data_IF_952461555503
#
_entry.id   IF_952461555503
#
_cell.length_a   1.000
_cell.length_b   1.000
_cell.length_c   1.000
_cell.angle_alpha   90.00
_cell.angle_beta   90.00
_cell.angle_gamma   90.00
#
_symmetry.space_group_name_H-M   'P 1'
#
loop_
_entity.id
_entity.type
_entity.pdbx_description
1 polymer ?
#
# COMPACT_ATOMS: atom_id res chain seq x y z
N UNK A 1 -18.93 -56.22 30.02
CA UNK A 1 -17.99 -55.79 30.64
C UNK A 1 -16.81 -56.10 28.90
N UNK A 2 -15.85 -55.10 28.70
CA UNK A 2 -15.03 -55.32 28.05
C UNK A 2 -15.27 -55.39 26.46
N UNK A 3 -15.61 -54.19 25.41
CA UNK A 3 -14.32 -53.50 25.08
C UNK A 3 -13.33 -54.48 24.15
N UNK A 4 -13.22 -53.88 23.15
CA UNK A 4 -12.44 -54.12 21.80
C UNK A 4 -11.60 -53.12 22.06
N UNK A 5 -10.20 -53.31 21.60
CA UNK A 5 -9.40 -52.26 21.42
C UNK A 5 -8.98 -51.81 19.79
N UNK A 6 -9.15 -51.45 19.17
CA UNK A 6 -8.62 -50.63 18.22
C UNK A 6 -7.90 -49.28 17.59
N UNK A 7 -6.74 -49.49 17.64
CA UNK A 7 -5.59 -48.67 17.63
C UNK A 7 -5.40 -47.44 16.48
N UNK A 8 -6.03 -46.52 16.78
CA UNK A 8 -5.29 -45.77 15.37
C UNK A 8 -4.19 -44.90 15.65
N UNK A 9 -3.44 -45.16 13.99
CA UNK A 9 -2.56 -44.25 14.33
C UNK A 9 -2.32 -42.84 14.36
N UNK A 10 -1.29 -42.24 15.11
CA UNK A 10 -1.21 -41.00 15.17
C UNK A 10 -0.20 -40.17 14.04
N UNK A 11 -1.02 -39.42 12.89
CA UNK A 11 -0.79 -38.43 12.07
C UNK A 11 0.30 -37.37 12.39
N UNK A 12 1.70 -37.48 12.66
CA UNK A 12 2.56 -36.69 12.71
C UNK A 12 2.63 -35.59 11.94
N UNK A 13 2.39 -34.07 11.98
CA UNK A 13 2.17 -33.31 11.24
C UNK A 13 4.02 -33.20 11.23
N UNK A 14 4.00 -33.89 9.39
CA UNK A 14 5.37 -33.29 8.97
C UNK A 14 5.48 -31.73 8.41
N UNK A 15 6.27 -30.50 8.29
CA UNK A 15 6.83 -29.53 8.27
C UNK A 15 6.81 -29.50 7.02
N UNK A 16 5.86 -29.29 5.81
CA UNK A 16 5.46 -28.83 4.57
C UNK A 16 6.97 -28.00 4.20
N UNK A 17 7.35 -28.59 3.37
CA UNK A 17 8.22 -27.54 2.74
C UNK A 17 7.78 -26.67 1.76
N UNK A 18 8.03 -25.74 1.83
CA UNK A 18 7.31 -24.60 1.39
C UNK A 18 7.90 -24.45 -0.14
N UNK A 19 7.24 -24.61 -1.10
CA UNK A 19 7.52 -24.80 -2.84
C UNK A 19 8.44 -23.75 -3.01
N UNK A 20 9.33 -23.74 -3.82
CA UNK A 20 9.99 -23.08 -4.36
C UNK A 20 9.02 -21.70 -5.01
N UNK A 21 9.03 -20.26 -4.58
CA UNK A 21 7.85 -19.75 -4.83
C UNK A 21 8.36 -18.86 -6.56
N UNK A 22 7.27 -19.09 -7.18
CA UNK A 22 7.47 -19.02 -8.71
C UNK A 22 7.51 -17.43 -8.69
N UNK A 23 7.94 -16.64 -9.56
CA UNK A 23 7.90 -15.45 -10.46
C UNK A 23 7.15 -14.65 -10.44
N UNK A 24 6.69 -13.48 -9.47
CA UNK A 24 5.75 -12.23 -9.51
C UNK A 24 4.77 -12.69 -8.73
N UNK A 25 5.71 -12.26 -6.99
CA UNK A 25 4.84 -12.32 -6.31
C UNK A 25 3.91 -10.65 -6.60
N UNK A 26 2.96 -9.95 -6.25
CA UNK A 26 1.88 -9.03 -6.42
C UNK A 26 2.70 -7.77 -5.60
N UNK A 27 3.50 -8.13 -4.48
CA UNK A 27 4.43 -7.41 -3.46
C UNK A 27 5.84 -7.26 -3.56
N UNK A 28 6.65 -7.22 -4.91
CA UNK A 28 7.69 -7.84 -4.56
C UNK A 28 8.05 -6.65 -5.90
N UNK A 29 9.32 -5.46 -5.24
CA UNK A 29 9.95 -4.90 -6.27
C UNK A 29 10.26 -4.86 -7.51
N UNK A 30 10.50 -4.70 -8.77
CA UNK A 30 10.72 -4.80 -9.82
C UNK A 30 12.26 -3.73 -10.44
N UNK A 31 12.68 -4.51 -10.94
CA UNK A 31 14.18 -3.06 -11.08
C UNK A 31 13.62 -2.41 -13.30
N UNK A 32 12.32 -2.43 -12.75
CA UNK A 32 11.57 -1.43 -14.20
C UNK A 32 11.43 -0.29 -14.00
N UNK A 33 12.29 0.58 -15.07
CA UNK A 33 12.33 1.95 -15.10
C UNK A 33 10.89 2.52 -15.09
N UNK A 34 10.74 2.65 -13.71
CA UNK A 34 9.07 3.84 -13.50
C UNK A 34 9.28 4.87 -14.65
N UNK A 35 9.91 5.34 -14.71
CA UNK A 35 10.00 6.96 -16.13
C UNK A 35 9.16 6.41 -17.67
N UNK A 36 10.24 4.95 -17.59
CA UNK A 36 9.42 4.31 -19.20
C UNK A 36 8.67 3.38 -19.03
N UNK A 37 8.03 3.40 -17.80
CA UNK A 37 6.68 2.84 -17.88
C UNK A 37 5.79 3.56 -17.46
N UNK A 38 5.79 4.69 -17.01
CA UNK A 38 4.74 6.16 -17.20
C UNK A 38 4.60 6.34 -18.53
N UNK A 39 5.73 6.50 -19.52
CA UNK A 39 5.79 6.68 -20.94
C UNK A 39 5.00 5.88 -21.50
N UNK A 40 4.14 3.99 -21.18
CA UNK A 40 3.71 3.83 -21.51
C UNK A 40 1.89 4.25 -21.65
N UNK A 41 1.70 4.86 -20.56
CA UNK A 41 0.37 5.44 -20.20
C UNK A 41 -0.25 5.61 -21.14
N UNK A 42 -1.18 5.23 -21.94
CA UNK A 42 -2.06 6.14 -22.84
C UNK A 42 -2.61 7.33 -23.13
N UNK A 43 -2.42 7.54 -21.63
CA UNK A 43 -3.51 9.14 -20.85
C UNK A 43 -2.56 10.49 -21.33
N UNK A 44 -2.25 11.30 -22.28
CA UNK A 44 -1.21 12.07 -21.77
C UNK A 44 -1.28 12.94 -20.65
N UNK A 45 -2.86 13.33 -20.23
CA UNK A 45 -3.13 13.49 -18.73
C UNK A 45 -3.14 12.80 -17.18
N UNK A 46 -3.43 11.75 -17.95
CA UNK A 46 -2.42 10.45 -16.75
C UNK A 46 -0.94 10.50 -16.85
N UNK A 47 -0.49 10.52 -17.61
CA UNK A 47 1.25 10.70 -17.75
C UNK A 47 1.36 12.02 -16.50
N UNK A 48 1.44 12.64 -17.29
CA UNK A 48 1.13 14.33 -16.41
C UNK A 48 1.64 14.07 -15.15
N UNK A 49 -0.15 13.84 -14.67
CA UNK A 49 -0.56 13.83 -13.17
C UNK A 49 0.35 12.71 -12.77
N UNK A 50 0.89 11.81 -13.32
CA UNK A 50 1.86 10.72 -12.54
C UNK A 50 3.27 11.25 -12.50
N UNK A 51 3.58 12.14 -13.31
CA UNK A 51 4.84 12.72 -13.01
C UNK A 51 4.74 13.62 -12.02
N UNK A 52 3.74 14.35 -11.91
CA UNK A 52 3.75 15.34 -10.79
C UNK A 52 3.90 14.48 -9.68
N UNK A 53 2.99 13.86 -9.49
CA UNK A 53 3.15 12.43 -8.12
C UNK A 53 4.34 12.04 -7.72
N UNK A 54 4.96 11.74 -8.66
CA UNK A 54 6.46 11.22 -8.55
C UNK A 54 7.51 12.29 -7.94
N UNK A 55 7.36 13.24 -8.76
CA UNK A 55 8.12 14.28 -7.95
C UNK A 55 7.77 14.72 -6.50
N UNK A 56 6.70 15.03 -5.92
CA UNK A 56 6.04 14.93 -4.89
C UNK A 56 6.79 14.08 -3.83
N UNK A 57 6.43 12.71 -4.71
CA UNK A 57 6.88 11.58 -3.49
C UNK A 57 8.31 11.80 -3.33
N UNK A 58 8.88 11.94 -4.51
CA UNK A 58 10.48 11.81 -4.57
C UNK A 58 11.10 12.72 -3.84
N UNK A 59 10.63 14.13 -3.79
CA UNK A 59 10.63 14.82 -2.76
C UNK A 59 10.18 15.01 -1.33
N UNK A 60 8.93 14.19 -0.56
CA UNK A 60 8.94 13.98 0.24
C UNK A 60 9.96 12.81 1.01
N UNK A 61 9.62 11.87 0.44
CA UNK A 61 10.82 10.45 0.82
C UNK A 61 12.38 10.76 0.94
N UNK A 62 13.07 11.30 -0.37
CA UNK A 62 14.28 11.03 -0.38
C UNK A 62 14.61 10.18 -0.80
N UNK A 63 13.78 9.06 -1.59
CA UNK A 63 13.60 7.67 -2.32
C UNK A 63 13.61 7.56 -4.03
N UNK A 64 14.39 7.39 -3.89
CA UNK A 64 14.51 6.36 -5.71
C UNK A 64 12.71 5.98 -5.61
N UNK A 65 11.96 5.91 -7.06
CA UNK A 65 10.62 5.28 -7.17
C UNK A 65 11.49 4.13 -7.63
N UNK A 66 10.26 2.88 -7.09
CA UNK A 66 10.42 1.41 -7.39
C UNK A 66 8.72 1.03 -7.68
N UNK A 67 8.94 0.07 -8.92
CA UNK A 67 7.90 -0.66 -8.97
C UNK A 67 7.13 -1.36 -8.51
N UNK A 68 6.15 -1.51 -8.07
CA UNK A 68 5.85 -2.44 -7.24
C UNK A 68 4.56 -2.96 -8.18
N UNK A 69 4.78 -4.86 -8.20
CA UNK A 69 4.00 -5.21 -8.61
C UNK A 69 3.97 -4.82 -10.21
N UNK A 70 2.55 -4.52 -11.11
CA UNK A 70 2.39 -4.21 -12.22
C UNK A 70 1.95 -3.07 -12.75
N UNK A 71 1.84 -2.20 -11.34
CA UNK A 71 0.90 -0.93 -11.70
C UNK A 71 1.06 0.12 -10.38
N UNK A 72 1.57 -0.34 -9.45
CA UNK A 72 1.87 0.78 -8.46
C UNK A 72 3.28 1.50 -8.39
N UNK A 73 3.67 2.22 -8.37
CA UNK A 73 4.80 3.31 -8.03
C UNK A 73 5.15 2.99 -6.31
N UNK A 74 5.76 2.95 -5.79
CA UNK A 74 6.31 2.66 -4.47
C UNK A 74 7.65 3.98 -4.00
N UNK A 75 7.24 4.55 -2.60
CA UNK A 75 8.71 4.82 -1.97
C UNK A 75 8.62 4.82 -0.72
N UNK A 76 10.10 4.34 -0.51
CA UNK A 76 10.63 3.48 0.60
C UNK A 76 10.10 2.13 1.14
N UNK A 77 10.32 2.07 2.12
CA UNK A 77 9.78 0.62 2.44
C UNK A 77 9.44 0.54 4.08
N UNK A 78 8.72 -0.28 4.08
CA UNK A 78 8.25 -0.31 6.16
C UNK A 78 7.82 -1.76 6.38
N UNK A 79 8.52 -2.68 7.42
CA UNK A 79 8.25 -4.02 7.89
C UNK A 79 6.91 -3.95 8.46
N UNK A 80 5.59 -4.98 7.67
CA UNK A 80 4.30 -4.97 8.74
C UNK A 80 4.38 -6.60 9.34
N UNK A 81 3.84 -6.25 10.37
CA UNK A 81 3.57 -7.68 11.09
C UNK A 81 2.28 -8.25 11.38
N UNK A 82 1.45 -8.25 11.20
CA UNK A 82 0.30 -9.01 11.93
C UNK A 82 -0.11 -9.88 12.75
N UNK A 83 -0.83 -9.75 13.77
CA UNK A 83 -0.97 -10.67 14.90
C UNK A 83 -1.49 -11.75 14.54
N UNK A 84 -1.88 -12.35 13.35
CA UNK A 84 -1.74 -13.46 12.59
C UNK A 84 -0.33 -14.60 12.24
N UNK A 85 0.36 -13.52 12.52
CA UNK A 85 1.67 -14.18 12.29
C UNK A 85 2.59 -13.53 10.70
N UNK A 86 1.30 -12.89 10.09
CA UNK A 86 1.77 -12.80 8.60
C UNK A 86 2.12 -11.62 8.68
N UNK A 87 3.46 -11.54 7.94
CA UNK A 87 4.11 -10.36 7.77
C UNK A 87 4.70 -9.79 6.06
N UNK A 88 5.44 -8.65 6.05
CA UNK A 88 5.71 -8.41 4.49
C UNK A 88 6.50 -7.04 4.94
N UNK A 89 6.80 -6.73 3.74
CA UNK A 89 7.30 -5.51 3.20
C UNK A 89 6.34 -4.65 2.54
N UNK A 90 6.18 -3.68 2.38
CA UNK A 90 5.09 -2.62 1.84
C UNK A 90 6.17 -1.17 1.58
N UNK A 91 5.76 -0.31 0.62
CA UNK A 91 5.73 1.00 0.07
C UNK A 91 5.19 1.82 1.34
N UNK A 92 6.52 2.80 1.84
CA UNK A 92 5.99 3.38 2.71
C UNK A 92 4.85 4.97 1.71
N UNK A 93 5.39 5.21 1.14
CA UNK A 93 4.52 6.04 0.16
C UNK A 93 4.27 5.20 -1.32
N UNK A 94 3.12 5.85 -1.79
CA UNK A 94 3.25 4.96 -3.04
C UNK A 94 1.54 5.99 -3.66
N UNK A 95 1.62 5.26 -5.27
CA UNK A 95 0.76 5.33 -6.34
C UNK A 95 0.28 4.65 -7.28
N UNK A 96 -0.94 4.54 -8.10
CA UNK A 96 -0.92 3.93 -9.16
C UNK A 96 -2.00 4.82 -9.78
N UNK A 97 -1.41 4.75 -11.06
CA UNK A 97 -2.11 5.90 -12.24
C UNK A 97 -2.97 4.85 -12.95
N UNK A 98 -4.32 4.39 -12.47
CA UNK A 98 -5.02 3.78 -13.36
C UNK A 98 -6.35 4.61 -13.95
N UNK A 99 -7.03 4.18 -15.12
CA UNK A 99 -7.60 4.40 -16.14
C UNK A 99 -8.57 5.59 -15.62
N UNK A 100 -9.36 4.92 -14.56
CA UNK A 100 -10.38 5.92 -13.43
C UNK A 100 -10.25 6.96 -13.05
N UNK A 101 -9.29 6.51 -11.83
CA UNK A 101 -8.57 8.10 -11.09
C UNK A 101 -7.14 7.83 -10.83
N UNK A 102 -6.18 8.71 -10.48
CA UNK A 102 -5.27 8.28 -10.05
C UNK A 102 -5.19 8.05 -8.45
N UNK A 103 -4.83 6.94 -7.89
CA UNK A 103 -5.32 6.42 -6.68
C UNK A 103 -3.78 6.65 -5.62
N UNK A 104 -3.84 7.40 -4.79
CA UNK A 104 -3.05 7.84 -3.73
C UNK A 104 -2.67 6.60 -2.54
N UNK A 105 -2.09 5.88 -2.08
CA UNK A 105 -1.86 4.98 -0.98
C UNK A 105 -1.49 6.02 0.34
N UNK A 106 -2.11 5.62 1.36
CA UNK A 106 -1.78 6.57 2.63
C UNK A 106 -2.22 5.07 3.90
N UNK A 107 -0.81 4.45 3.97
CA UNK A 107 -0.84 3.27 4.47
C UNK A 107 -1.14 3.69 6.59
N UNK A 108 -1.36 4.65 6.71
CA UNK A 108 -1.67 5.54 8.06
C UNK A 108 -3.14 5.63 7.91
N UNK A 109 -3.68 5.07 7.00
CA UNK A 109 -5.63 5.17 6.64
C UNK A 109 -5.99 7.04 6.15
N UNK A 110 -6.47 6.88 5.47
CA UNK A 110 -7.58 8.20 5.02
C UNK A 110 -8.35 8.97 6.36
N UNK A 111 -8.49 7.86 7.49
CA UNK A 111 -9.19 8.58 8.51
C UNK A 111 -8.38 9.70 9.23
N UNK A 112 -7.20 9.22 9.40
CA UNK A 112 -6.46 10.06 9.82
C UNK A 112 -5.89 11.91 9.16
N UNK A 113 -6.66 11.80 7.70
CA UNK A 113 -7.01 13.20 7.39
C UNK A 113 -7.53 13.54 6.98
N UNK A 114 -8.77 13.31 7.98
CA UNK A 114 -10.67 13.78 7.87
C UNK A 114 -10.35 15.53 7.39
N UNK A 115 -10.09 16.25 8.27
CA UNK A 115 -9.95 17.67 8.35
C UNK A 115 -9.54 18.13 6.81
N UNK A 116 -7.88 17.52 6.41
CA UNK A 116 -7.05 18.06 5.41
C UNK A 116 -8.24 17.35 4.14
N UNK A 117 -8.87 16.33 3.98
CA UNK A 117 -9.94 16.42 2.81
C UNK A 117 -10.83 16.51 2.55
N UNK A 118 -11.46 17.17 3.60
CA UNK A 118 -12.12 18.55 3.50
C UNK A 118 -11.91 19.72 2.10
N UNK A 119 -10.51 20.21 2.35
CA UNK A 119 -10.04 21.17 1.45
C UNK A 119 -9.33 20.58 0.52
N UNK A 120 -9.29 19.57 0.15
CA UNK A 120 -8.46 18.89 -0.85
C UNK A 120 -9.16 19.15 -2.25
N UNK A 121 -10.28 18.82 -2.31
CA UNK A 121 -10.90 19.13 -3.40
C UNK A 121 -11.94 17.77 -4.15
N UNK A 122 -12.44 17.73 -4.82
CA UNK A 122 -13.26 16.68 -5.07
C UNK A 122 -12.27 15.32 -5.16
N UNK A 123 -12.65 14.17 -4.21
CA UNK A 123 -12.07 13.21 -4.07
C UNK A 123 -13.12 12.25 -3.90
N UNK A 124 -12.70 10.76 -3.82
CA UNK A 124 -12.97 9.81 -3.35
C UNK A 124 -12.12 9.32 -2.12
N UNK A 125 -12.49 8.52 -1.15
CA UNK A 125 -11.38 7.70 -0.32
C UNK A 125 -11.59 6.28 0.40
N UNK A 126 -11.30 5.16 0.28
CA UNK A 126 -11.28 4.04 0.82
C UNK A 126 -10.53 4.16 2.21
N UNK A 127 -10.37 2.47 2.79
CA UNK A 127 -9.59 2.79 4.17
C UNK A 127 -7.63 3.21 4.31
N UNK A 128 -7.42 2.71 2.86
CA UNK A 128 -5.44 3.16 3.16
C UNK A 128 -5.78 4.19 1.45
N UNK A 129 -6.47 4.11 0.89
CA UNK A 129 -6.44 4.74 -0.48
C UNK A 129 -7.61 5.59 -0.80
N UNK A 130 -6.89 6.49 -1.81
CA UNK A 130 -7.76 8.48 -1.93
C UNK A 130 -7.31 8.48 -4.02
N UNK A 131 -8.72 8.63 -4.30
CA UNK A 131 -8.98 8.28 -5.50
C UNK A 131 -9.28 9.74 -6.02
N UNK A 132 -8.25 10.43 -7.05
CA UNK A 132 -8.30 11.55 -7.68
C UNK A 132 -8.40 11.69 -9.09
N UNK A 133 -9.77 11.90 -9.42
CA UNK A 133 -10.54 11.92 -11.01
C UNK A 133 -9.39 13.12 -12.03
N UNK A 134 -9.67 14.34 -11.52
CA UNK A 134 -9.16 15.29 -11.77
C UNK A 134 -8.26 16.18 -11.00
N UNK A 135 -6.96 16.18 -11.47
CA UNK A 135 -5.49 16.90 -10.57
C UNK A 135 -5.83 18.34 -10.46
N UNK A 136 -6.64 18.88 -11.67
CA UNK A 136 -6.44 20.20 -11.63
C UNK A 136 -7.66 21.15 -10.90
N UNK A 137 -8.46 19.95 -9.84
CA UNK A 137 -9.67 20.56 -8.43
C UNK A 137 -8.57 20.38 -7.67
N UNK A 138 -7.49 19.50 -6.76
CA UNK A 138 -6.77 19.14 -6.05
C UNK A 138 -5.87 20.25 -5.57
N UNK A 139 -5.95 20.78 -4.55
CA UNK A 139 -4.68 21.37 -3.44
C UNK A 139 -3.16 20.05 -3.33
N UNK A 140 -2.48 20.64 -3.81
CA UNK A 140 -1.14 19.79 -4.45
C UNK A 140 -0.63 19.94 -3.15
N UNK A 141 -0.61 20.86 -2.37
CA UNK A 141 -0.18 21.86 -1.69
C UNK A 141 -0.21 20.72 -0.19
N UNK A 142 -1.38 20.71 0.08
CA UNK A 142 -2.33 19.99 1.03
C UNK A 142 -2.08 18.33 0.89
N UNK A 143 -2.19 18.11 -0.69
CA UNK A 143 -1.82 16.67 -0.60
C UNK A 143 -0.46 16.24 -0.47
N UNK A 144 0.70 17.28 -0.92
CA UNK A 144 2.04 16.76 -0.36
C UNK A 144 2.05 16.63 1.29
N UNK A 145 1.50 17.54 1.98
CA UNK A 145 1.72 17.94 3.13
C UNK A 145 0.93 16.67 3.73
N UNK A 146 -0.23 16.20 3.23
CA UNK A 146 -0.81 14.59 4.05
C UNK A 146 0.15 13.46 3.56
N UNK A 147 0.67 13.13 2.52
CA UNK A 147 1.77 12.32 2.17
C UNK A 147 3.09 12.69 3.21
N UNK A 148 3.55 13.72 3.28
CA UNK A 148 4.68 13.77 4.46
C UNK A 148 4.47 13.41 5.93
N UNK A 149 3.44 13.81 6.12
CA UNK A 149 2.96 13.03 7.51
C UNK A 149 2.70 11.65 7.47
N UNK A 150 2.18 11.31 6.14
CA UNK A 150 2.04 9.31 6.36
C UNK A 150 3.17 9.13 6.54
N UNK A 151 3.85 9.60 5.05
CA UNK A 151 5.44 8.52 4.95
C UNK A 151 6.45 8.77 6.26
N UNK A 152 6.45 9.76 7.34
CA UNK A 152 7.22 9.95 7.92
C UNK A 152 6.59 9.00 9.35
N UNK A 153 5.16 9.17 9.77
CA UNK A 153 4.45 8.06 10.33
C UNK A 153 4.64 6.24 10.12
N UNK A 154 4.76 6.24 8.87
CA UNK A 154 5.40 4.78 8.27
C UNK A 154 6.91 4.58 8.48
N UNK A 155 7.70 5.50 8.47
CA UNK A 155 9.47 5.25 8.47
C UNK A 155 9.49 5.63 9.88
N UNK A 156 8.95 6.52 10.93
CA UNK A 156 9.45 6.64 12.32
C UNK A 156 9.59 5.46 13.48
N UNK A 157 9.01 4.63 12.95
CA UNK A 157 8.86 3.14 13.75
C UNK A 157 8.59 2.28 12.60
N UNK A 158 10.01 1.47 12.52
CA UNK A 158 10.33 0.54 11.20
C UNK A 158 9.22 -0.79 11.24
N UNK A 159 8.63 -1.16 12.06
CA UNK A 159 7.73 -1.53 12.62
C UNK A 159 6.55 -1.40 12.47
N UNK A 160 5.53 -1.58 11.82
CA UNK A 160 3.80 -1.07 11.82
C UNK A 160 2.68 -1.71 12.58
N UNK A 161 3.41 -3.13 13.03
CA UNK A 161 2.11 -3.91 13.61
C UNK A 161 1.16 -3.73 14.73
N UNK A 162 1.72 -2.72 14.90
CA UNK A 162 0.35 -1.80 16.06
C UNK A 162 -0.60 -1.29 15.51
N UNK A 163 -0.76 -0.42 14.15
CA UNK A 163 -1.54 0.23 13.76
C UNK A 163 -2.45 -0.68 13.15
N UNK A 164 -2.07 -1.84 12.62
CA UNK A 164 -2.81 -3.20 11.59
C UNK A 164 -3.91 -3.82 12.72
N UNK A 165 -3.44 -3.62 14.16
CA UNK A 165 -4.93 -4.05 14.86
C UNK A 165 -6.02 -2.78 15.04
N UNK A 166 -5.85 -1.66 14.77
CA UNK A 166 -6.52 -0.25 14.48
C UNK A 166 -7.68 -0.31 13.11
N UNK A 167 -6.44 -1.16 12.16
CA UNK A 167 -7.29 -1.17 10.70
C UNK A 167 -8.35 -2.17 10.81
N UNK A 168 -8.47 -3.13 11.49
CA UNK A 168 -9.20 -4.21 11.62
C UNK A 168 -10.47 -4.15 12.95
N UNK A 169 -10.45 -3.16 13.59
CA UNK A 169 -11.26 -2.64 14.96
C UNK A 169 -12.44 -1.63 14.16
N UNK A 170 -11.99 -0.63 13.11
CA UNK A 170 -12.86 0.09 12.49
C UNK A 170 -13.87 -0.44 11.73
N UNK A 171 -14.50 -1.53 12.55
CA UNK A 171 -16.20 -1.88 12.09
C UNK A 171 -16.90 -0.90 12.82
N UNK A 172 -16.83 0.00 13.06
CA UNK A 172 -18.54 0.87 12.96
C UNK A 172 -19.61 0.77 12.47
N UNK A 173 -20.08 -0.31 13.02
CA UNK A 173 -21.55 -0.68 12.94
C UNK A 173 -21.94 -0.26 13.73
N UNK A 174 -23.24 0.71 14.04
CA UNK A 174 -24.59 1.48 14.67
C UNK A 174 -25.01 -0.20 14.87
#
# INVERSE_FOLDING_TARGET
MLHTPSKKPTLGCTPRSHPVRSEGDPLEYSDNDVHAWIDTIASPTRRRDALTLLEIMKRVSGEEPRMWGSSIIGFGHYHYRYASGVEGDAGAAGFSPRKAAMTVYFPDGTATYARQLERLGPHKTGVVCLYLTDFRKIDLDLLESMITDSYRAMTANRVYGHLAEEFRGGRSGI
#
